data_IF_351407183325
#
_entry.id   IF_351407183325
#
_cell.length_a   1.000
_cell.length_b   1.000
_cell.length_c   1.000
_cell.angle_alpha   90.00
_cell.angle_beta   90.00
_cell.angle_gamma   90.00
#
_symmetry.space_group_name_H-M   'P 1'
#
loop_
_entity.id
_entity.type
_entity.pdbx_description
1 polymer ?
#
# COMPACT_ATOMS: atom_id res chain seq x y z
N UNK A 1 8.98 16.32 52.61
CA UNK A 1 8.48 15.46 51.56
C UNK A 1 7.90 16.26 50.07
N UNK A 2 8.77 16.37 49.61
CA UNK A 2 8.38 16.96 48.26
C UNK A 2 8.00 16.16 47.31
N UNK A 3 6.23 16.00 46.57
CA UNK A 3 5.74 14.78 46.18
C UNK A 3 6.27 14.95 44.69
N UNK A 4 6.73 13.67 44.28
CA UNK A 4 6.62 13.01 42.95
C UNK A 4 5.45 13.45 42.07
N UNK A 5 5.32 14.30 41.36
CA UNK A 5 4.08 14.95 40.18
C UNK A 5 4.64 13.92 39.40
N UNK A 6 4.29 12.79 39.32
CA UNK A 6 3.87 11.74 38.16
C UNK A 6 3.63 12.39 37.09
N UNK A 7 4.04 12.92 35.90
CA UNK A 7 3.99 13.56 34.87
C UNK A 7 3.32 12.38 33.63
N UNK A 8 2.41 12.12 33.79
CA UNK A 8 1.51 11.33 32.77
C UNK A 8 2.34 11.54 30.97
N UNK A 9 3.16 10.34 31.05
CA UNK A 9 3.38 10.83 29.47
C UNK A 9 2.52 10.33 28.49
N UNK A 10 1.67 11.55 28.09
CA UNK A 10 1.04 11.65 26.24
C UNK A 10 1.70 10.38 25.77
N UNK A 11 0.94 9.53 25.09
CA UNK A 11 1.25 8.74 24.19
C UNK A 11 1.90 9.16 22.80
N UNK A 12 2.56 9.18 22.25
CA UNK A 12 3.52 9.84 21.42
C UNK A 12 2.94 9.03 19.96
N UNK A 13 2.69 10.08 19.45
CA UNK A 13 1.69 9.34 17.76
C UNK A 13 3.04 8.42 16.98
N UNK A 14 2.51 7.24 16.74
CA UNK A 14 2.99 6.36 15.97
C UNK A 14 2.44 6.21 14.79
N UNK A 15 3.09 7.01 13.96
CA UNK A 15 2.78 7.15 12.31
C UNK A 15 2.28 5.80 12.00
N UNK A 16 3.12 4.47 12.23
CA UNK A 16 3.10 3.24 11.60
C UNK A 16 1.61 2.41 12.23
N UNK A 17 1.09 2.97 13.22
CA UNK A 17 0.08 2.48 14.67
C UNK A 17 -1.64 2.97 13.46
N UNK A 18 -1.24 3.69 13.09
CA UNK A 18 -2.95 4.55 12.57
C UNK A 18 -3.21 3.27 11.03
N UNK A 19 -2.30 2.83 10.28
CA UNK A 19 -2.58 1.63 9.25
C UNK A 19 -3.30 0.22 9.93
N UNK A 20 -2.88 0.04 11.07
CA UNK A 20 -2.80 -1.47 11.51
C UNK A 20 -4.18 -1.41 12.17
N UNK A 21 -5.07 -0.23 12.68
CA UNK A 21 -6.29 -0.89 13.79
C UNK A 21 -7.38 -1.15 12.78
N UNK A 22 -8.01 -1.27 11.64
CA UNK A 22 -8.99 -1.47 10.95
C UNK A 22 -9.45 -2.72 10.88
N UNK A 23 -9.68 -3.13 12.16
CA UNK A 23 -10.59 -4.65 12.07
C UNK A 23 -12.03 -4.57 12.48
N UNK A 24 -12.63 -4.79 11.46
CA UNK A 24 -13.99 -4.62 11.39
C UNK A 24 -14.92 -5.94 11.46
N UNK A 25 -16.02 -5.68 12.29
CA UNK A 25 -16.60 -6.41 13.34
C UNK A 25 -17.96 -6.72 12.38
N UNK A 26 -18.08 -8.00 11.68
CA UNK A 26 -19.49 -8.08 10.78
C UNK A 26 -20.81 -9.16 11.68
N UNK A 27 -21.36 -8.36 11.62
CA UNK A 27 -22.77 -9.38 12.47
C UNK A 27 -23.48 -10.23 10.99
N UNK A 28 -22.96 -11.60 11.42
CA UNK A 28 -23.95 -12.60 10.34
C UNK A 28 -25.44 -12.43 10.26
N UNK A 29 -26.37 -12.23 8.95
CA UNK A 29 -27.86 -12.58 8.89
C UNK A 29 -27.55 -13.88 7.84
N UNK A 30 -28.49 -14.86 7.94
CA UNK A 30 -27.79 -16.01 7.13
C UNK A 30 -29.23 -15.68 6.01
N UNK A 31 -28.89 -15.68 4.96
CA UNK A 31 -29.70 -16.10 3.84
C UNK A 31 -29.53 -16.98 2.38
N UNK A 32 -30.17 -18.15 2.34
CA UNK A 32 -29.85 -18.78 1.77
C UNK A 32 -30.01 -18.54 0.02
N UNK A 33 -29.37 -19.09 -1.09
CA UNK A 33 -29.12 -18.66 -2.31
C UNK A 33 -30.11 -19.59 -3.03
N UNK A 34 -30.95 -18.33 -3.43
CA UNK A 34 -31.66 -18.96 -4.94
C UNK A 34 -31.78 -18.06 -6.32
N UNK A 35 -30.58 -18.45 -7.10
CA UNK A 35 -30.08 -17.28 -8.22
C UNK A 35 -31.28 -17.60 -9.35
N UNK A 36 -32.46 -16.90 -9.12
CA UNK A 36 -33.21 -16.98 -10.43
C UNK A 36 -33.80 -15.47 -10.27
N UNK A 37 -33.14 -14.18 -10.28
CA UNK A 37 -33.88 -12.99 -10.44
C UNK A 37 -33.20 -12.53 -12.01
N UNK A 38 -34.41 -12.75 -13.31
CA UNK A 38 -34.12 -12.33 -14.46
C UNK A 38 -34.67 -10.85 -14.75
N UNK A 39 -34.73 -10.29 -13.80
CA UNK A 39 -35.06 -8.99 -13.89
C UNK A 39 -34.13 -7.69 -14.17
N UNK A 40 -32.79 -7.78 -14.04
CA UNK A 40 -31.84 -6.93 -14.45
C UNK A 40 -30.77 -6.85 -15.35
N UNK A 41 -31.63 -7.30 -16.87
CA UNK A 41 -31.08 -7.10 -17.94
C UNK A 41 -30.56 -5.69 -18.25
N UNK A 42 -29.76 -4.99 -17.73
CA UNK A 42 -29.40 -3.53 -18.21
C UNK A 42 -28.52 -3.82 -19.60
N UNK A 43 -29.22 -3.33 -20.50
CA UNK A 43 -28.46 -3.36 -21.43
C UNK A 43 -27.32 -2.29 -21.74
N UNK A 44 -26.21 -2.42 -21.65
CA UNK A 44 -24.62 -1.47 -21.04
C UNK A 44 -24.45 -1.44 -22.74
N UNK A 45 -24.74 -0.18 -23.29
CA UNK A 45 -23.96 0.05 -24.81
C UNK A 45 -22.37 0.61 -24.41
N UNK A 46 -21.65 -0.17 -24.67
CA UNK A 46 -20.18 -0.64 -25.10
C UNK A 46 -19.64 0.87 -25.97
N UNK A 47 -18.68 1.31 -24.90
CA UNK A 47 -18.38 2.73 -25.45
C UNK A 47 -17.31 2.10 -27.69
N UNK A 48 -17.16 0.87 -27.57
CA UNK A 48 -16.58 0.71 -28.32
C UNK A 48 -17.21 0.37 -29.56
N UNK A 49 -17.31 1.21 -30.85
CA UNK A 49 -17.92 0.81 -32.32
C UNK A 49 -16.93 -0.18 -32.83
N UNK A 50 -17.72 -1.66 -31.85
CA UNK A 50 -17.31 -2.82 -32.31
C UNK A 50 -17.89 -2.73 -34.07
N UNK A 51 -16.78 -3.58 -34.76
CA UNK A 51 -17.28 -3.53 -36.29
C UNK A 51 -18.35 -4.72 -36.26
N UNK A 52 -18.67 -4.84 -37.46
CA UNK A 52 -20.25 -5.69 -37.78
C UNK A 52 -19.98 -7.15 -37.84
N UNK A 53 -18.49 -7.34 -37.84
CA UNK A 53 -17.91 -8.70 -37.87
C UNK A 53 -16.98 -9.64 -36.34
N UNK A 54 -17.11 -8.53 -35.36
CA UNK A 54 -16.09 -9.11 -34.18
C UNK A 54 -16.59 -10.54 -33.68
N UNK A 55 -15.79 -10.85 -33.03
CA UNK A 55 -15.55 -12.49 -32.52
C UNK A 55 -16.17 -12.34 -31.27
N UNK A 56 -16.78 -13.07 -31.15
CA UNK A 56 -17.44 -13.24 -29.72
C UNK A 56 -16.39 -13.52 -28.65
N UNK A 57 -15.10 -13.85 -29.09
CA UNK A 57 -14.47 -13.32 -28.32
C UNK A 57 -13.72 -11.85 -28.05
N UNK A 58 -14.29 -11.06 -29.13
CA UNK A 58 -13.30 -9.54 -29.23
C UNK A 58 -14.38 -8.78 -28.26
N UNK A 59 -15.95 -9.16 -28.45
CA UNK A 59 -17.12 -8.91 -27.77
C UNK A 59 -16.48 -8.89 -26.07
N UNK A 60 -16.25 -9.94 -25.45
CA UNK A 60 -16.27 -10.57 -24.76
C UNK A 60 -15.05 -9.83 -23.75
N UNK A 61 -13.71 -9.48 -24.19
CA UNK A 61 -12.92 -8.66 -23.52
C UNK A 61 -12.93 -6.89 -24.16
N UNK A 62 -13.84 -6.70 -24.66
CA UNK A 62 -14.30 -5.11 -25.10
C UNK A 62 -15.38 -4.96 -23.59
N UNK A 63 -16.30 -5.80 -23.40
CA UNK A 63 -17.13 -5.81 -21.97
C UNK A 63 -16.12 -5.67 -21.27
N UNK A 64 -14.65 -7.29 -20.71
CA UNK A 64 -13.89 -6.99 -19.59
C UNK A 64 -13.27 -5.44 -19.70
N UNK A 65 -12.47 -5.18 -20.34
CA UNK A 65 -11.81 -4.06 -20.89
C UNK A 65 -12.70 -2.77 -20.14
N UNK A 66 -13.38 -2.67 -20.55
CA UNK A 66 -14.58 -1.61 -20.11
C UNK A 66 -14.55 -1.64 -18.41
N UNK A 67 -14.94 -2.76 -18.31
CA UNK A 67 -15.28 -2.87 -16.53
C UNK A 67 -13.94 -2.09 -15.79
N UNK A 68 -12.41 -2.63 -16.67
CA UNK A 68 -10.92 -2.36 -16.25
C UNK A 68 -10.84 -0.89 -15.67
N UNK A 69 -11.33 -0.30 -16.92
CA UNK A 69 -11.62 1.29 -17.32
C UNK A 69 -12.06 1.98 -16.30
N UNK A 70 -13.72 1.75 -15.79
CA UNK A 70 -13.77 2.07 -14.79
C UNK A 70 -13.64 1.91 -13.40
N UNK A 71 -13.13 0.76 -13.43
CA UNK A 71 -12.74 0.66 -11.98
C UNK A 71 -10.95 1.51 -11.93
N UNK A 72 -10.49 1.85 -13.05
CA UNK A 72 -9.35 2.78 -12.82
C UNK A 72 -9.49 4.17 -12.39
N UNK A 73 -10.86 4.57 -13.33
CA UNK A 73 -11.58 5.97 -13.47
C UNK A 73 -12.16 6.17 -11.95
N UNK A 74 -12.44 5.02 -11.06
CA UNK A 74 -12.91 5.25 -9.68
C UNK A 74 -14.49 5.51 -9.79
N UNK A 75 -15.41 4.46 -10.55
CA UNK A 75 -16.46 3.69 -10.60
C UNK A 75 -16.64 2.16 -10.55
N UNK A 76 -16.51 1.88 -9.08
CA UNK A 76 -16.66 0.61 -8.86
C UNK A 76 -17.74 -0.12 -9.19
N UNK A 77 -19.20 0.63 -8.67
CA UNK A 77 -20.23 0.20 -8.89
C UNK A 77 -20.83 -0.11 -10.43
N UNK A 78 -20.51 0.40 -11.11
CA UNK A 78 -20.26 -0.04 -12.89
C UNK A 78 -19.31 -0.54 -13.02
N UNK A 79 -18.12 -0.83 -12.46
CA UNK A 79 -17.49 -1.99 -12.69
C UNK A 79 -17.75 -3.40 -12.75
N UNK A 80 -18.28 -3.38 -11.39
CA UNK A 80 -18.73 -4.66 -10.90
C UNK A 80 -20.25 -5.15 -12.13
N UNK A 81 -21.07 -4.21 -12.47
CA UNK A 81 -21.69 -4.30 -13.52
C UNK A 81 -21.35 -4.81 -14.76
N UNK A 82 -20.01 -4.41 -14.89
CA UNK A 82 -19.80 -4.85 -16.38
C UNK A 82 -18.81 -6.56 -16.32
N UNK A 83 -18.68 -6.75 -14.64
CA UNK A 83 -17.75 -7.71 -14.36
C UNK A 83 -18.85 -8.20 -14.25
N UNK A 84 -19.91 -8.62 -13.79
CA UNK A 84 -20.62 -9.56 -14.02
C UNK A 84 -21.14 -10.46 -15.21
N UNK A 85 -21.53 -9.16 -16.01
CA UNK A 85 -21.90 -9.12 -17.57
C UNK A 85 -21.02 -9.81 -18.19
N UNK A 86 -19.71 -9.82 -18.12
CA UNK A 86 -18.19 -10.84 -18.86
C UNK A 86 -18.42 -12.27 -17.93
N UNK A 87 -18.56 -12.01 -16.55
CA UNK A 87 -18.85 -13.88 -16.09
C UNK A 87 -19.93 -14.43 -16.93
N UNK A 88 -20.94 -13.74 -16.80
CA UNK A 88 -22.19 -14.06 -17.54
C UNK A 88 -21.80 -14.66 -19.25
N UNK A 89 -21.17 -13.84 -19.90
CA UNK A 89 -21.12 -14.10 -20.74
C UNK A 89 -19.79 -15.33 -21.36
N UNK A 90 -19.21 -14.92 -20.27
CA UNK A 90 -17.80 -16.68 -20.17
C UNK A 90 -19.24 -17.83 -19.72
N UNK A 91 -19.79 -18.03 -18.73
CA UNK A 91 -20.30 -18.99 -18.58
C UNK A 91 -21.17 -19.34 -19.87
N UNK A 92 -21.77 -18.76 -20.67
CA UNK A 92 -22.61 -19.24 -21.89
C UNK A 92 -21.74 -19.53 -23.35
N UNK A 93 -20.90 -19.17 -23.22
CA UNK A 93 -19.52 -19.60 -24.00
C UNK A 93 -19.12 -20.66 -24.07
N UNK A 94 -18.94 -20.95 -21.95
CA UNK A 94 -18.71 -22.53 -21.68
C UNK A 94 -20.21 -23.64 -22.14
N UNK A 95 -21.29 -22.95 -21.68
CA UNK A 95 -22.31 -23.76 -21.92
C UNK A 95 -22.63 -24.21 -23.51
N UNK A 96 -22.22 -23.48 -24.35
CA UNK A 96 -22.36 -23.66 -26.07
C UNK A 96 -21.11 -24.61 -26.21
N UNK A 97 -19.89 -24.43 -25.80
CA UNK A 97 -18.57 -25.33 -26.05
C UNK A 97 -18.96 -26.63 -25.62
N UNK A 98 -19.20 -26.86 -23.98
CA UNK A 98 -19.76 -28.14 -23.88
C UNK A 98 -20.85 -28.90 -24.28
N UNK A 99 -21.66 -28.25 -25.18
CA UNK A 99 -23.15 -28.76 -25.45
C UNK A 99 -22.35 -29.44 -27.07
N UNK A 100 -21.65 -28.52 -27.47
CA UNK A 100 -20.64 -29.00 -28.83
C UNK A 100 -20.25 -30.65 -28.57
N UNK A 101 -19.33 -30.01 -27.79
CA UNK A 101 -18.41 -31.45 -27.09
C UNK A 101 -19.48 -32.32 -26.60
N UNK A 102 -20.93 -32.81 -25.87
CA UNK A 102 -21.60 -33.63 -25.63
C UNK A 102 -22.44 -34.04 -27.14
N UNK A 103 -22.49 -33.11 -28.17
CA UNK A 103 -23.34 -32.85 -29.50
C UNK A 103 -22.18 -33.81 -30.66
N UNK A 104 -20.47 -34.54 -29.93
CA UNK A 104 -20.04 -34.56 -30.74
C UNK A 104 -19.83 -33.96 -31.85
N UNK A 105 -19.78 -32.90 -32.05
CA UNK A 105 -19.18 -31.46 -32.89
C UNK A 105 -17.67 -31.57 -32.30
N UNK A 106 -16.49 -31.66 -33.62
CA UNK A 106 -15.19 -30.64 -33.22
C UNK A 106 -15.51 -29.19 -32.52
N UNK A 107 -15.48 -29.14 -31.50
CA UNK A 107 -15.36 -27.88 -30.54
C UNK A 107 -14.08 -27.34 -30.99
N UNK A 108 -14.35 -25.71 -31.12
CA UNK A 108 -12.86 -24.87 -31.35
C UNK A 108 -12.54 -24.85 -29.67
N UNK A 109 -10.86 -25.23 -29.46
CA UNK A 109 -10.82 -24.97 -28.40
C UNK A 109 -10.39 -23.89 -27.75
N UNK A 110 -10.93 -23.57 -26.27
CA UNK A 110 -11.19 -22.13 -25.84
C UNK A 110 -9.77 -21.64 -25.60
N UNK A 111 -9.58 -20.30 -25.95
CA UNK A 111 -8.25 -19.65 -26.13
C UNK A 111 -8.06 -19.76 -24.48
N UNK A 112 -6.15 -19.64 -24.42
CA UNK A 112 -5.99 -19.25 -22.85
C UNK A 112 -6.68 -17.61 -22.39
N UNK A 113 -6.43 -16.75 -23.13
CA UNK A 113 -6.79 -15.26 -23.36
C UNK A 113 -8.42 -15.47 -21.95
N UNK A 114 -9.38 -16.84 -22.55
CA UNK A 114 -10.81 -16.08 -22.16
C UNK A 114 -10.77 -16.55 -20.67
N UNK A 115 -10.09 -18.13 -20.34
CA UNK A 115 -9.79 -18.14 -19.19
C UNK A 115 -9.05 -17.67 -18.29
N UNK A 116 -7.65 -16.64 -18.56
CA UNK A 116 -7.88 -15.26 -18.31
C UNK A 116 -8.65 -14.31 -17.99
N UNK A 117 -9.34 -13.60 -18.92
CA UNK A 117 -10.46 -12.85 -18.55
C UNK A 117 -11.82 -13.59 -17.77
N UNK A 118 -12.02 -14.63 -17.80
CA UNK A 118 -12.84 -15.08 -16.83
C UNK A 118 -12.53 -15.41 -15.20
N UNK A 119 -11.17 -15.66 -15.13
CA UNK A 119 -10.29 -15.74 -13.84
C UNK A 119 -10.13 -14.22 -13.43
N UNK A 120 -9.40 -13.37 -14.21
CA UNK A 120 -9.48 -12.01 -13.46
C UNK A 120 -11.35 -11.25 -13.18
N UNK A 121 -12.17 -11.36 -14.09
CA UNK A 121 -13.35 -10.96 -13.66
C UNK A 121 -14.02 -10.95 -12.01
N UNK A 122 -14.00 -12.77 -12.22
CA UNK A 122 -14.01 -13.34 -10.88
C UNK A 122 -12.92 -13.03 -9.63
N UNK A 123 -12.02 -12.75 -9.67
CA UNK A 123 -11.16 -12.08 -9.02
C UNK A 123 -11.19 -11.12 -8.47
N UNK A 124 -11.77 -9.91 -9.57
CA UNK A 124 -12.39 -8.67 -9.51
C UNK A 124 -13.34 -7.99 -8.59
N UNK A 125 -13.92 -8.84 -9.22
CA UNK A 125 -15.47 -9.13 -8.22
C UNK A 125 -15.47 -9.49 -6.70
N UNK A 126 -14.40 -10.35 -6.31
CA UNK A 126 -14.33 -10.84 -4.96
C UNK A 126 -13.68 -9.53 -4.14
N UNK A 127 -12.71 -9.33 -5.22
CA UNK A 127 -11.92 -7.89 -3.93
C UNK A 127 -13.04 -6.31 -3.75
N UNK A 128 -13.92 -6.23 -4.89
CA UNK A 128 -14.57 -4.89 -4.96
C UNK A 128 -15.52 -5.06 -4.26
N UNK A 129 -16.32 -6.10 -4.33
CA UNK A 129 -18.13 -6.65 -3.50
C UNK A 129 -17.61 -7.59 -2.01
N UNK A 130 -16.00 -7.73 -1.64
CA UNK A 130 -15.76 -8.13 -0.49
C UNK A 130 -16.61 -8.13 0.45
N UNK A 131 -17.10 -7.05 0.95
CA UNK A 131 -17.93 -6.39 2.37
C UNK A 131 -18.91 -6.89 1.69
N UNK A 132 -19.75 -6.88 0.53
CA UNK A 132 -21.06 -7.20 0.01
C UNK A 132 -21.28 -9.16 0.72
N UNK A 133 -19.94 -9.82 -0.65
CA UNK A 133 -19.95 -11.19 -0.59
C UNK A 133 -19.93 -12.29 0.74
N UNK A 134 -18.89 -11.51 2.15
CA UNK A 134 -18.71 -11.87 3.17
C UNK A 134 -17.91 -13.57 2.62
N UNK A 135 -18.33 -14.34 3.53
CA UNK A 135 -17.49 -15.52 3.18
C UNK A 135 -17.72 -16.14 1.55
N UNK A 136 -18.92 -15.45 1.11
CA UNK A 136 -18.81 -16.28 -0.80
C UNK A 136 -17.75 -15.43 -1.55
N UNK A 137 -16.61 -14.44 -0.98
CA UNK A 137 -15.45 -14.09 -1.60
C UNK A 137 -14.52 -14.86 -2.10
N UNK A 138 -14.72 -16.54 -1.02
CA UNK A 138 -13.76 -17.46 -1.56
C UNK A 138 -13.94 -18.07 -2.27
N UNK A 139 -15.25 -18.14 -2.79
CA UNK A 139 -15.94 -19.36 -3.67
C UNK A 139 -15.25 -18.74 -5.00
N UNK A 140 -15.47 -17.65 -5.21
CA UNK A 140 -14.92 -16.76 -6.36
C UNK A 140 -13.17 -16.56 -6.55
N UNK A 141 -12.62 -16.61 -5.52
CA UNK A 141 -11.22 -16.53 -5.41
C UNK A 141 -10.71 -18.03 -6.11
N UNK A 142 -11.62 -18.98 -5.09
CA UNK A 142 -11.44 -20.92 -6.11
C UNK A 142 -11.53 -20.99 -7.45
N UNK A 143 -12.98 -20.50 -7.23
CA UNK A 143 -13.60 -20.51 -9.01
C UNK A 143 -12.21 -19.53 -9.71
N UNK A 144 -11.97 -18.76 -9.65
CA UNK A 144 -10.90 -17.48 -9.88
C UNK A 144 -9.37 -18.47 -10.36
N UNK A 145 -9.14 -19.05 -9.32
CA UNK A 145 -7.71 -19.75 -8.83
C UNK A 145 -7.50 -20.66 -10.32
N UNK A 146 -8.80 -21.97 -10.30
CA UNK A 146 -9.13 -22.74 -11.40
C UNK A 146 -9.45 -22.30 -12.92
N UNK A 147 -9.91 -21.28 -13.19
CA UNK A 147 -9.78 -20.86 -14.11
C UNK A 147 -8.28 -19.83 -14.64
N UNK A 148 -7.62 -19.72 -13.91
CA UNK A 148 -5.67 -19.04 -13.95
C UNK A 148 -5.43 -20.26 -14.31
N UNK A 149 -5.53 -21.07 -13.77
CA UNK A 149 -5.00 -22.26 -14.09
C UNK A 149 -5.47 -22.88 -15.08
N UNK A 150 -6.57 -23.11 -15.71
CA UNK A 150 -6.51 -23.70 -16.98
C UNK A 150 -6.05 -22.99 -18.14
N UNK A 151 -6.02 -21.20 -17.66
CA UNK A 151 -5.19 -20.27 -18.79
C UNK A 151 -3.85 -20.75 -18.43
N UNK A 152 -3.11 -21.10 -17.57
CA UNK A 152 -1.96 -21.27 -17.43
C UNK A 152 -1.54 -22.90 -18.39
N UNK A 153 -2.64 -23.63 -18.24
CA UNK A 153 -2.42 -24.99 -19.12
C UNK A 153 -2.64 -24.84 -20.54
N UNK A 154 -3.52 -23.83 -21.08
CA UNK A 154 -3.37 -23.83 -22.26
C UNK A 154 -2.41 -22.66 -22.96
N UNK A 155 -2.03 -22.05 -22.39
CA UNK A 155 -1.01 -21.12 -22.74
C UNK A 155 0.24 -21.96 -23.45
N UNK A 156 0.75 -21.45 -24.38
CA UNK A 156 2.11 -21.92 -24.97
C UNK A 156 3.49 -20.91 -24.13
N UNK A 157 4.01 -20.07 -23.39
CA UNK A 157 4.58 -19.15 -23.02
C UNK A 157 4.91 -18.41 -23.44
N UNK A 158 4.04 -17.50 -25.13
CA UNK A 158 4.25 -16.59 -25.72
C UNK A 158 3.47 -15.31 -25.93
N UNK A 159 2.19 -16.01 -25.27
CA UNK A 159 1.22 -15.46 -25.08
C UNK A 159 1.41 -13.63 -24.10
N UNK A 160 1.53 -12.38 -25.13
CA UNK A 160 1.82 -11.11 -24.21
C UNK A 160 1.35 -10.70 -22.17
N UNK A 161 0.20 -11.44 -22.43
CA UNK A 161 -0.30 -11.43 -20.91
C UNK A 161 0.26 -12.68 -19.72
N UNK A 162 1.40 -13.69 -20.20
CA UNK A 162 1.44 -14.55 -19.60
C UNK A 162 1.63 -14.42 -18.03
N UNK A 163 2.81 -13.21 -17.94
CA UNK A 163 3.02 -12.56 -16.58
C UNK A 163 1.83 -12.29 -15.69
N UNK A 164 0.41 -11.86 -16.40
CA UNK A 164 -0.75 -11.34 -15.92
C UNK A 164 -1.52 -12.70 -15.27
N UNK A 165 -1.31 -14.15 -15.82
CA UNK A 165 -1.71 -15.33 -15.00
C UNK A 165 -1.02 -15.69 -14.07
N UNK A 166 0.53 -15.63 -14.48
CA UNK A 166 1.06 -15.76 -13.13
C UNK A 166 0.98 -14.98 -11.76
N UNK A 167 1.16 -13.85 -11.91
CA UNK A 167 0.67 -12.51 -10.98
C UNK A 167 -0.70 -13.20 -10.29
N UNK A 168 -1.64 -13.18 -10.74
CA UNK A 168 -3.06 -13.73 -10.73
C UNK A 168 -3.08 -14.50 -9.91
N UNK A 169 -2.22 -15.65 -10.30
CA UNK A 169 -2.31 -17.24 -9.65
C UNK A 169 -1.56 -16.79 -7.98
N UNK A 170 -0.52 -16.11 -8.38
CA UNK A 170 0.03 -16.03 -6.83
C UNK A 170 -0.57 -14.88 -5.97
N UNK A 171 -1.24 -13.81 -6.65
CA UNK A 171 -2.10 -12.98 -5.63
C UNK A 171 -3.15 -13.72 -5.00
N UNK A 172 -3.81 -14.82 -5.74
CA UNK A 172 -5.29 -15.49 -5.28
C UNK A 172 -4.81 -16.39 -4.15
N UNK A 173 -3.85 -17.03 -4.67
CA UNK A 173 -3.11 -18.31 -3.74
C UNK A 173 -2.77 -17.29 -2.42
N UNK A 174 -2.01 -16.06 -2.18
CA UNK A 174 -1.79 -15.38 -0.82
C UNK A 174 -3.33 -15.02 -0.24
N UNK A 175 -4.43 -14.45 -1.09
CA UNK A 175 -5.50 -14.56 -0.42
C UNK A 175 -6.03 -15.51 0.44
N UNK A 176 -6.19 -16.55 -0.55
CA UNK A 176 -6.64 -17.82 0.35
C UNK A 176 -5.56 -18.61 1.64
N UNK A 177 -4.53 -18.37 1.32
CA UNK A 177 -4.03 -18.47 2.37
C UNK A 177 -4.07 -17.50 3.42
N UNK A 178 -4.23 -16.30 3.61
CA UNK A 178 -4.98 -15.35 4.71
C UNK A 178 -6.09 -16.10 5.46
N UNK A 179 -7.14 -17.14 4.84
CA UNK A 179 -7.96 -17.44 5.17
C UNK A 179 -7.68 -18.60 6.38
N UNK A 180 -6.57 -19.24 5.84
CA UNK A 180 -6.40 -20.39 6.76
C UNK A 180 -5.48 -19.73 7.70
N UNK A 181 -5.94 -19.82 8.80
CA UNK A 181 -5.18 -19.69 10.34
C UNK A 181 -4.19 -20.93 10.37
N UNK A 182 -3.38 -20.28 9.44
CA UNK A 182 -1.99 -21.05 9.52
C UNK A 182 -1.21 -20.45 10.90
N UNK A 183 -0.71 -21.60 11.47
CA UNK A 183 0.00 -21.74 12.88
C UNK A 183 1.50 -21.78 11.92
N UNK A 184 2.55 -20.64 12.58
CA UNK A 184 3.74 -20.57 12.15
C UNK A 184 4.76 -22.07 11.74
N UNK A 185 4.10 -23.06 12.20
CA UNK A 185 4.39 -24.47 11.66
C UNK A 185 4.06 -24.95 10.98
N UNK A 186 2.65 -24.57 9.90
CA UNK A 186 2.08 -25.33 9.04
C UNK A 186 2.91 -25.47 8.07
N UNK A 187 3.49 -26.59 7.63
CA UNK A 187 4.00 -27.07 6.50
C UNK A 187 3.34 -26.52 5.46
N UNK A 188 1.93 -26.64 5.17
CA UNK A 188 0.93 -26.61 4.48
C UNK A 188 1.06 -25.19 3.56
N UNK A 189 1.21 -24.18 4.36
CA UNK A 189 0.96 -22.98 4.55
C UNK A 189 2.47 -22.34 4.02
N UNK A 190 3.54 -22.97 4.19
CA UNK A 190 4.64 -22.60 3.83
C UNK A 190 4.64 -23.30 2.44
N UNK A 191 4.37 -23.77 2.25
CA UNK A 191 4.36 -24.74 1.02
C UNK A 191 3.60 -23.88 0.01
N UNK A 192 1.82 -23.48 0.12
CA UNK A 192 1.13 -22.55 -0.70
C UNK A 192 2.01 -20.81 -0.74
N UNK A 193 3.08 -20.59 0.17
CA UNK A 193 3.79 -19.53 0.26
C UNK A 193 4.56 -19.23 -0.76
N UNK A 194 5.10 -20.53 -0.99
CA UNK A 194 6.56 -21.10 -1.60
C UNK A 194 5.90 -21.00 -3.06
N UNK A 195 4.94 -21.55 -3.28
CA UNK A 195 4.24 -21.84 -4.81
C UNK A 195 3.58 -20.70 -5.26
N UNK A 196 3.42 -19.29 -4.14
CA UNK A 196 2.87 -17.99 -4.62
C UNK A 196 4.10 -17.05 -5.06
N UNK A 197 5.28 -17.20 -4.43
CA UNK A 197 6.63 -16.32 -4.79
C UNK A 197 7.13 -17.56 -6.04
N UNK A 198 7.00 -18.70 -6.35
CA UNK A 198 7.26 -19.41 -7.63
C UNK A 198 6.48 -18.57 -9.04
N UNK A 199 5.30 -18.51 -8.39
CA UNK A 199 4.08 -17.88 -9.34
C UNK A 199 5.13 -16.54 -9.73
N UNK A 200 5.20 -15.50 -9.09
CA UNK A 200 5.61 -14.19 -9.16
C UNK A 200 7.23 -14.26 -9.51
N UNK A 201 7.94 -15.39 -9.22
CA UNK A 201 9.12 -15.38 -10.17
C UNK A 201 8.85 -15.72 -11.45
N UNK A 202 7.94 -16.28 -11.79
CA UNK A 202 7.51 -16.96 -13.23
C UNK A 202 6.93 -15.56 -14.14
N UNK A 203 6.24 -14.58 -13.16
CA UNK A 203 5.69 -13.35 -14.04
C UNK A 203 6.77 -12.80 -14.06
N UNK A 204 7.89 -12.48 -13.58
CA UNK A 204 9.44 -11.88 -13.54
C UNK A 204 10.03 -12.28 -15.04
N UNK A 205 9.92 -13.82 -15.01
CA UNK A 205 10.70 -14.69 -16.29
C UNK A 205 9.87 -13.90 -17.67
N UNK A 206 8.51 -13.97 -17.82
CA UNK A 206 7.83 -14.17 -18.29
C UNK A 206 7.91 -12.41 -19.02
N UNK A 207 7.46 -11.85 -18.57
CA UNK A 207 8.39 -10.32 -18.49
C UNK A 207 9.13 -10.06 -19.26
N UNK A 208 10.50 -11.15 -19.17
CA UNK A 208 12.02 -10.68 -19.68
C UNK A 208 11.75 -11.02 -20.95
N UNK A 209 10.63 -11.49 -21.71
CA UNK A 209 10.69 -11.92 -22.67
C UNK A 209 9.56 -10.91 -23.99
N UNK A 210 9.26 -9.58 -23.18
CA UNK A 210 8.40 -8.41 -23.92
C UNK A 210 9.31 -7.40 -23.84
N UNK A 211 8.76 -6.64 -24.19
CA UNK A 211 9.89 -5.20 -24.43
C UNK A 211 10.22 -4.80 -23.22
N UNK A 212 11.58 -3.66 -23.24
CA UNK A 212 11.88 -3.45 -22.28
C UNK A 212 11.27 -2.72 -21.53
N UNK A 213 10.53 -1.53 -22.30
CA UNK A 213 9.51 -0.60 -21.28
C UNK A 213 8.70 -1.07 -20.18
N UNK A 214 7.83 -2.53 -21.49
CA UNK A 214 6.96 -3.07 -20.39
C UNK A 214 7.14 -4.23 -19.23
N UNK A 215 8.82 -4.60 -19.47
CA UNK A 215 9.04 -5.95 -18.67
C UNK A 215 9.87 -4.87 -17.25
N UNK A 216 10.08 -3.49 -17.34
CA UNK A 216 10.89 -2.82 -16.59
C UNK A 216 9.23 -2.19 -15.60
N UNK A 217 8.17 -1.64 -16.07
CA UNK A 217 6.86 -1.51 -15.59
C UNK A 217 6.27 -2.15 -14.84
N UNK A 218 6.31 -3.45 -15.71
CA UNK A 218 5.25 -4.74 -15.29
C UNK A 218 6.23 -5.29 -13.94
N UNK A 219 7.37 -5.25 -13.96
CA UNK A 219 8.59 -5.62 -12.54
C UNK A 219 8.15 -4.83 -11.67
N UNK A 220 8.30 -3.37 -11.97
CA UNK A 220 7.87 -2.62 -10.63
C UNK A 220 6.24 -3.14 -10.06
N UNK A 221 5.22 -2.97 -10.83
CA UNK A 221 4.00 -3.29 -10.76
C UNK A 221 3.87 -4.48 -10.04
N UNK A 222 4.54 -5.78 -10.03
CA UNK A 222 4.99 -7.07 -9.56
C UNK A 222 5.08 -6.68 -8.11
N UNK A 223 6.19 -5.53 -8.19
CA UNK A 223 6.67 -5.82 -6.54
C UNK A 223 6.04 -5.03 -5.98
N UNK A 224 5.20 -4.03 -6.31
CA UNK A 224 4.62 -3.11 -5.61
C UNK A 224 2.86 -3.51 -4.94
N UNK A 225 2.65 -4.67 -6.19
CA UNK A 225 1.84 -5.83 -5.60
C UNK A 225 2.08 -6.31 -4.48
N UNK A 226 3.61 -7.33 -4.31
CA UNK A 226 3.61 -8.24 -3.43
C UNK A 226 4.18 -7.62 -1.94
N UNK A 227 4.27 -5.96 -2.14
CA UNK A 227 4.35 -5.22 -0.95
C UNK A 227 3.18 -4.77 -0.33
N UNK A 228 2.36 -4.45 -1.31
CA UNK A 228 1.02 -4.36 -0.76
C UNK A 228 0.41 -5.82 0.09
N UNK A 229 0.18 -6.45 -0.43
CA UNK A 229 0.13 -8.10 -0.08
C UNK A 229 0.84 -8.49 1.30
N UNK A 230 2.39 -7.66 1.22
CA UNK A 230 2.77 -7.90 2.75
C UNK A 230 2.26 -7.25 3.88
N UNK A 231 2.06 -6.14 3.57
CA UNK A 231 1.41 -4.76 4.19
C UNK A 231 -0.30 -5.53 4.86
N UNK A 232 -0.90 -5.87 3.69
CA UNK A 232 -2.10 -6.19 3.99
C UNK A 232 -2.87 -6.74 5.57
N UNK A 233 -1.59 -7.13 6.50
CA UNK A 233 -1.98 -7.83 7.40
C UNK A 233 -2.80 -9.16 7.42
N UNK A 234 -3.05 -9.71 5.86
CA UNK A 234 -3.76 -10.90 5.56
C UNK A 234 -2.43 -12.24 5.62
N UNK A 235 -1.14 -12.03 6.00
CA UNK A 235 -0.49 -13.06 6.13
C UNK A 235 0.43 -13.02 7.47
N UNK A 236 0.89 -13.73 8.37
CA UNK A 236 1.17 -13.78 9.43
C UNK A 236 2.99 -13.09 9.13
N UNK A 237 3.40 -12.83 10.33
CA UNK A 237 4.92 -11.86 10.49
C UNK A 237 6.14 -12.58 9.76
N UNK A 238 6.04 -14.00 9.36
CA UNK A 238 6.63 -14.77 8.50
C UNK A 238 6.71 -14.88 7.19
N UNK A 239 5.38 -14.72 6.82
CA UNK A 239 5.13 -14.43 5.21
C UNK A 239 5.45 -12.82 4.91
N UNK A 240 4.88 -12.08 5.86
CA UNK A 240 5.12 -10.69 5.52
C UNK A 240 6.31 -10.78 5.27
N UNK A 241 7.14 -10.89 5.92
CA UNK A 241 9.12 -11.36 6.01
C UNK A 241 9.29 -11.34 4.91
N UNK A 242 8.98 -13.27 4.71
CA UNK A 242 9.10 -13.77 3.50
C UNK A 242 8.87 -13.04 1.70
N UNK A 243 7.95 -12.13 1.62
CA UNK A 243 7.90 -11.42 0.79
C UNK A 243 8.47 -10.17 0.80
N UNK A 244 8.72 -9.60 1.78
CA UNK A 244 9.78 -8.46 2.10
C UNK A 244 11.20 -8.99 1.26
N UNK A 245 12.00 -10.20 1.99
CA UNK A 245 13.11 -10.56 1.66
C UNK A 245 13.10 -10.79 -0.40
N UNK A 246 11.75 -11.38 -0.85
CA UNK A 246 11.74 -11.52 -1.91
C UNK A 246 11.91 -10.01 -2.96
N UNK A 247 11.02 -8.84 -2.04
CA UNK A 247 11.22 -7.94 -3.32
C UNK A 247 12.20 -7.14 -2.90
N UNK A 248 12.92 -7.35 -1.54
CA UNK A 248 14.36 -6.50 -1.67
C UNK A 248 15.55 -7.26 -3.05
N UNK A 249 15.79 -8.73 -2.94
CA UNK A 249 16.52 -9.24 -3.55
C UNK A 249 16.23 -9.24 -5.37
N UNK A 250 14.77 -8.91 -5.57
CA UNK A 250 14.42 -8.12 -7.17
C UNK A 250 14.68 -7.25 -7.45
N UNK A 251 14.10 -6.10 -6.17
CA UNK A 251 14.92 -4.68 -6.68
C UNK A 251 16.37 -4.34 -6.94
N UNK A 252 17.53 -5.28 -5.80
CA UNK A 252 18.84 -5.30 -5.67
C UNK A 252 18.71 -5.68 -6.86
N UNK A 253 18.44 -6.44 -7.89
CA UNK A 253 18.69 -7.13 -9.20
C UNK A 253 18.46 -6.13 -10.63
N UNK A 254 17.33 -5.35 -10.30
CA UNK A 254 17.42 -3.98 -11.23
C UNK A 254 18.26 -3.46 -11.28
N UNK A 255 19.24 -2.94 -12.13
CA UNK A 255 19.86 -2.26 -12.70
C UNK A 255 20.04 -0.51 -12.33
N UNK A 256 20.95 -0.67 -11.23
CA UNK A 256 20.62 0.92 -10.41
C UNK A 256 21.22 1.37 -11.98
N UNK A 257 20.02 2.16 -12.40
CA UNK A 257 20.11 3.45 -13.23
C UNK A 257 21.12 4.37 -12.46
N UNK A 258 22.27 4.95 -12.79
CA UNK A 258 22.75 6.21 -12.00
C UNK A 258 21.63 7.04 -11.70
N UNK A 259 21.84 7.85 -10.17
CA UNK A 259 21.53 8.81 -9.84
C UNK A 259 21.49 10.01 -10.49
N UNK A 260 22.46 10.03 -11.64
CA UNK A 260 22.23 11.34 -12.35
C UNK A 260 21.19 11.81 -13.45
N UNK A 261 20.65 10.96 -13.57
CA UNK A 261 19.19 11.33 -14.39
C UNK A 261 18.49 11.28 -13.79
N UNK A 262 17.54 12.79 -13.97
CA UNK A 262 15.98 12.89 -12.89
C UNK A 262 14.97 12.15 -13.80
N UNK A 263 15.14 10.30 -13.79
CA UNK A 263 14.60 9.92 -14.61
C UNK A 263 13.94 8.94 -13.67
N UNK A 264 12.41 9.12 -13.65
CA UNK A 264 11.85 8.62 -12.29
C UNK A 264 11.43 7.10 -11.80
N UNK A 265 12.04 6.48 -12.75
CA UNK A 265 12.63 5.13 -12.52
C UNK A 265 13.86 4.68 -11.37
N UNK A 266 14.45 5.36 -11.16
CA UNK A 266 15.31 5.69 -10.10
C UNK A 266 14.97 5.73 -8.65
N UNK A 267 13.87 6.97 -8.92
CA UNK A 267 13.36 7.42 -7.79
C UNK A 267 12.45 5.83 -7.08
N UNK A 268 11.44 5.89 -8.47
CA UNK A 268 10.72 4.96 -8.22
C UNK A 268 11.31 3.41 -7.28
N UNK A 269 12.55 3.67 -7.84
CA UNK A 269 13.42 2.12 -7.31
C UNK A 269 13.61 2.36 -5.74
N UNK A 270 13.99 3.50 -5.70
CA UNK A 270 14.57 3.98 -4.23
C UNK A 270 13.39 4.21 -3.29
N UNK A 271 12.41 4.28 -4.00
CA UNK A 271 10.76 4.59 -2.63
C UNK A 271 10.28 2.71 -2.45
N UNK A 272 10.34 2.20 -3.90
CA UNK A 272 9.74 0.51 -3.35
C UNK A 272 10.96 -0.13 -2.40
N UNK A 273 12.11 0.25 -2.61
CA UNK A 273 13.08 -0.39 -1.50
C UNK A 273 12.96 0.10 -0.05
N UNK A 274 12.95 1.77 0.21
CA UNK A 274 12.46 2.55 1.24
C UNK A 274 11.02 1.62 1.90
N UNK A 275 10.03 1.47 1.23
CA UNK A 275 8.85 0.66 1.74
C UNK A 275 9.21 -0.30 2.50
N UNK A 276 10.03 -1.08 1.23
CA UNK A 276 10.05 -3.00 2.15
C UNK A 276 10.86 -2.78 3.27
N UNK A 277 11.87 -2.06 3.42
CA UNK A 277 12.07 -1.82 4.63
C UNK A 277 11.18 -0.83 5.63
N UNK A 278 10.88 -0.10 5.50
CA UNK A 278 9.26 0.19 6.71
C UNK A 278 8.34 -0.63 6.72
N UNK A 279 8.01 -1.47 5.63
CA UNK A 279 7.32 -2.39 6.29
C UNK A 279 8.01 -3.52 7.35
N UNK A 280 9.06 -3.92 7.27
CA UNK A 280 9.72 -4.94 7.88
C UNK A 280 9.83 -4.00 9.13
N UNK A 281 10.20 -2.73 9.19
CA UNK A 281 10.25 -2.26 10.66
C UNK A 281 9.21 -1.90 11.51
N UNK A 282 7.85 -2.14 9.96
CA UNK A 282 6.59 -2.33 10.51
C UNK A 282 5.67 -3.84 11.25
N UNK A 283 6.92 -4.79 11.05
CA UNK A 283 6.45 -5.70 11.69
C UNK A 283 7.03 -5.69 13.03
N UNK A 284 8.55 -5.71 13.31
CA UNK A 284 8.73 -5.38 14.75
C UNK A 284 8.31 -4.70 15.42
N UNK A 285 7.93 -3.50 14.89
CA UNK A 285 6.84 -2.85 15.78
C UNK A 285 5.35 -3.46 16.01
N UNK A 286 5.05 -4.46 15.18
CA UNK A 286 3.91 -4.73 15.59
C UNK A 286 3.89 -5.62 17.00
N UNK A 287 5.37 -6.19 17.07
CA UNK A 287 6.04 -7.22 18.44
C UNK A 287 5.67 -6.48 19.88
N UNK A 288 5.59 -4.91 19.25
CA UNK A 288 5.28 -4.81 21.27
C UNK A 288 4.20 -4.74 21.87
N UNK A 289 4.81 -5.26 23.04
CA UNK A 289 4.22 -5.60 24.05
C UNK A 289 3.88 -4.95 24.73
N UNK A 290 3.42 -5.12 25.90
CA UNK A 290 2.59 -3.71 26.99
C UNK A 290 3.76 -3.21 27.53
N UNK A 291 4.66 -3.25 27.31
CA UNK A 291 6.03 -2.67 28.40
C UNK A 291 6.23 -1.36 27.21
N UNK A 292 5.78 -1.11 26.05
CA UNK A 292 5.75 0.14 24.78
C UNK A 292 7.28 0.07 24.94
N UNK A 293 8.32 -1.01 24.91
CA UNK A 293 9.48 -1.55 24.74
C UNK A 293 9.60 -1.63 23.09
N UNK A 294 10.27 -1.09 22.09
CA UNK A 294 10.20 -1.92 20.77
C UNK A 294 11.17 -3.03 20.74
N UNK A 295 10.77 -4.14 20.06
CA UNK A 295 11.62 -5.25 19.98
C UNK A 295 12.69 -5.18 19.19
N UNK A 296 13.94 -5.61 19.19
CA UNK A 296 15.18 -5.57 18.44
C UNK A 296 14.77 -3.79 18.39
N UNK A 297 15.02 -2.83 19.00
CA UNK A 297 15.38 -0.96 18.51
C UNK A 297 16.60 -1.15 17.90
N UNK A 298 17.21 -1.75 17.53
CA UNK A 298 18.88 -1.34 16.90
C UNK A 298 18.36 -2.16 15.53
N UNK A 299 17.77 -3.05 14.93
CA UNK A 299 17.40 -3.49 14.01
C UNK A 299 16.40 -2.66 13.55
N UNK A 300 15.55 -1.82 13.98
CA UNK A 300 14.46 -1.07 14.01
C UNK A 300 15.09 0.42 13.55
N UNK A 301 15.75 0.58 13.93
CA UNK A 301 16.19 1.97 13.88
C UNK A 301 17.68 1.95 12.87
N UNK A 302 18.15 0.83 12.54
CA UNK A 302 18.70 0.13 11.18
C UNK A 302 17.77 0.73 9.74
N UNK A 303 16.96 -0.62 10.03
CA UNK A 303 16.02 -0.29 8.74
C UNK A 303 14.97 0.88 8.33
N UNK A 304 15.04 1.39 9.05
CA UNK A 304 14.30 3.21 9.29
C UNK A 304 15.59 4.68 8.62
N UNK A 305 16.46 4.13 9.22
CA UNK A 305 17.81 4.55 8.75
C UNK A 305 18.04 5.00 7.33
N UNK A 306 18.23 3.80 7.05
CA UNK A 306 18.29 2.94 4.98
C UNK A 306 17.28 3.47 4.45
N UNK A 307 16.25 3.28 4.76
CA UNK A 307 14.98 4.07 4.55
C UNK A 307 14.44 5.17 4.27
N UNK A 308 15.18 5.96 5.27
CA UNK A 308 15.41 7.63 5.00
C UNK A 308 16.33 7.93 3.71
N UNK A 309 17.65 7.51 3.96
CA UNK A 309 18.72 7.86 2.89
C UNK A 309 18.40 7.43 2.06
N UNK A 310 17.39 6.43 1.55
CA UNK A 310 16.87 6.19 -0.06
C UNK A 310 15.96 7.44 -0.50
N UNK A 311 15.36 8.10 0.17
CA UNK A 311 14.35 9.29 -0.01
C UNK A 311 14.61 10.86 0.27
N UNK A 312 16.32 10.70 0.21
CA UNK A 312 16.69 12.06 0.40
C UNK A 312 16.16 13.20 -0.44
N UNK A 313 16.37 12.92 -1.83
CA UNK A 313 15.77 13.42 -2.85
C UNK A 313 14.19 13.04 -3.90
N UNK A 314 13.35 12.77 -2.61
CA UNK A 314 11.87 12.06 -3.57
C UNK A 314 11.25 13.32 -3.37
N UNK A 315 10.45 13.65 -4.21
CA UNK A 315 9.86 14.69 -4.37
C UNK A 315 8.28 13.90 -5.08
N UNK A 316 8.31 12.57 -5.17
CA UNK A 316 6.52 11.98 -5.37
C UNK A 316 5.97 12.31 -3.69
N UNK A 317 4.52 12.58 -3.92
CA UNK A 317 3.77 12.42 -2.67
C UNK A 317 3.96 11.56 -2.20
N UNK A 318 3.90 10.23 -2.64
CA UNK A 318 3.98 8.91 -1.66
C UNK A 318 5.31 9.07 -1.00
N UNK A 319 6.48 8.94 -0.99
CA UNK A 319 7.74 9.02 -1.29
C UNK A 319 8.14 10.08 -0.28
N UNK A 320 7.46 11.62 -0.19
CA UNK A 320 7.56 12.52 1.08
C UNK A 320 6.59 12.17 1.94
N UNK A 321 5.68 11.41 1.53
CA UNK A 321 4.62 10.91 2.87
C UNK A 321 5.78 9.96 3.65
N UNK A 322 6.14 9.00 3.02
CA UNK A 322 6.81 8.07 3.74
C UNK A 322 8.02 8.58 4.50
N UNK A 323 9.15 9.16 3.90
CA UNK A 323 9.97 9.65 4.55
C UNK A 323 9.51 10.73 5.72
N UNK A 324 8.00 11.26 5.94
CA UNK A 324 8.27 11.84 7.15
C UNK A 324 7.31 10.98 8.02
N UNK A 325 6.89 10.01 7.64
CA UNK A 325 6.32 9.03 8.37
C UNK A 325 7.64 8.53 9.41
N UNK A 326 8.66 7.78 8.19
CA UNK A 326 10.03 7.16 8.96
C UNK A 326 10.75 7.98 9.66
N UNK A 327 10.97 9.35 9.61
CA UNK A 327 11.12 10.48 10.09
C UNK A 327 10.46 10.49 11.50
N UNK A 328 9.23 10.41 11.67
CA UNK A 328 8.85 10.86 12.87
C UNK A 328 8.42 9.59 13.74
N UNK A 329 8.80 8.01 13.54
CA UNK A 329 8.87 6.50 14.17
C UNK A 329 10.83 6.72 14.47
N UNK A 330 11.66 7.03 13.65
CA UNK A 330 13.05 7.46 14.22
C UNK A 330 12.88 8.43 15.17
N UNK A 331 12.18 9.76 15.50
CA UNK A 331 11.85 10.44 15.98
C UNK A 331 11.74 10.00 17.46
N UNK A 332 10.63 8.82 17.57
CA UNK A 332 10.08 8.15 18.85
C UNK A 332 10.86 7.26 19.92
N UNK A 333 11.85 6.91 19.13
CA UNK A 333 13.00 6.27 19.44
C UNK A 333 14.13 6.51 19.87
N UNK A 334 14.37 7.50 19.18
CA UNK A 334 15.34 8.70 19.72
C UNK A 334 15.14 8.88 21.49
N UNK A 335 16.41 9.06 22.28
CA UNK A 335 16.70 9.12 23.24
C UNK A 335 17.19 10.72 23.44
N UNK A 336 18.38 10.58 22.36
CA UNK A 336 18.89 12.54 22.61
C UNK A 336 17.84 13.34 22.01
N UNK A 337 17.33 14.56 23.25
CA UNK A 337 15.97 15.33 22.90
C UNK A 337 16.38 16.23 21.44
N UNK A 338 17.63 16.87 21.56
CA UNK A 338 18.21 17.46 20.25
C UNK A 338 17.99 16.56 18.58
N UNK A 339 18.09 16.06 18.73
CA UNK A 339 18.13 14.79 17.58
C UNK A 339 16.81 14.25 17.30
N UNK A 340 16.24 13.76 18.14
CA UNK A 340 14.35 13.88 18.74
C UNK A 340 13.86 14.72 17.61
N UNK A 341 14.08 16.30 18.22
CA UNK A 341 13.54 16.99 17.70
C UNK A 341 13.90 17.61 16.35
N UNK A 342 14.95 17.54 15.94
CA UNK A 342 15.36 17.71 14.56
C UNK A 342 14.57 16.78 13.93
N UNK A 343 14.45 15.28 14.62
CA UNK A 343 13.56 14.15 13.51
C UNK A 343 12.32 14.58 13.50
N UNK A 344 11.67 15.24 14.38
CA UNK A 344 9.96 15.65 14.35
C UNK A 344 10.17 17.02 13.47
N UNK A 345 10.77 17.92 13.87
CA UNK A 345 10.91 19.13 12.84
C UNK A 345 10.81 18.64 11.30
N UNK A 346 11.53 17.89 10.81
CA UNK A 346 12.04 16.88 9.79
C UNK A 346 10.80 16.74 9.29
N UNK A 347 9.86 15.62 9.53
CA UNK A 347 8.80 14.97 10.02
C UNK A 347 7.60 16.28 9.53
N UNK A 348 7.68 16.87 10.01
CA UNK A 348 6.65 18.06 10.18
C UNK A 348 6.54 18.73 8.82
N UNK A 349 8.14 19.01 8.52
CA UNK A 349 8.07 19.86 7.06
C UNK A 349 7.32 18.75 5.74
N UNK A 350 7.98 17.41 6.23
CA UNK A 350 7.38 16.84 4.80
C UNK A 350 6.04 16.86 4.61
N UNK A 351 5.73 16.55 6.14
CA UNK A 351 3.90 16.39 5.94
C UNK A 351 3.30 17.52 5.51
N UNK A 352 3.55 18.68 6.23
CA UNK A 352 2.87 20.39 5.50
C UNK A 352 3.46 20.25 4.08
N UNK A 353 3.92 19.75 3.22
CA UNK A 353 4.10 19.49 1.67
C UNK A 353 3.30 19.11 1.30
N UNK A 354 2.71 17.89 1.94
CA UNK A 354 1.72 16.69 1.65
C UNK A 354 0.40 17.91 1.92
N UNK A 355 0.31 18.49 3.08
CA UNK A 355 -1.10 18.97 3.41
C UNK A 355 -1.40 19.74 2.31
N UNK A 356 -0.10 20.82 2.02
CA UNK A 356 -0.43 22.08 1.00
C UNK A 356 -0.87 21.67 -0.42
N UNK A 357 -0.56 20.13 -0.64
CA UNK A 357 -1.23 19.45 -2.26
C UNK A 357 -2.48 18.38 -1.46
N UNK A 358 -2.72 18.43 -0.55
CA UNK A 358 -4.02 17.26 -0.77
C UNK A 358 -4.11 17.30 1.10
N UNK A 359 -5.09 15.56 1.03
CA UNK A 359 -5.15 15.73 2.66
C UNK A 359 -4.51 14.79 3.25
N UNK A 360 -4.14 15.04 4.64
CA UNK A 360 -3.42 13.93 5.33
C UNK A 360 -4.68 13.37 6.34
N UNK A 361 -4.00 12.24 6.99
CA UNK A 361 -4.59 11.72 7.62
C UNK A 361 -4.94 12.91 9.23
N UNK A 362 -6.07 12.34 9.72
CA UNK A 362 -6.32 12.88 11.05
C UNK A 362 -5.05 12.66 12.32
N UNK A 363 -4.56 11.22 12.32
CA UNK A 363 -3.49 11.34 13.49
C UNK A 363 -2.47 11.74 12.59
N UNK A 364 -1.63 12.01 11.60
CA UNK A 364 -0.42 13.24 11.54
C UNK A 364 -0.96 14.55 11.53
N UNK A 365 -2.28 14.75 11.03
CA UNK A 365 -2.74 16.60 11.31
C UNK A 365 -2.24 16.50 12.64
N UNK A 366 -2.83 15.99 13.42
CA UNK A 366 -3.50 15.84 15.18
C UNK A 366 -1.67 16.20 15.73
N UNK A 367 -0.36 15.60 14.66
CA UNK A 367 0.85 15.43 15.71
C UNK A 367 1.25 16.93 15.29
N UNK A 368 1.07 17.48 14.02
CA UNK A 368 1.33 18.80 13.23
C UNK A 368 0.93 19.51 14.50
N UNK A 369 -0.17 19.90 14.80
CA UNK A 369 -0.95 20.37 15.77
C UNK A 369 -0.53 20.61 17.03
N UNK A 370 -0.42 19.37 17.71
CA UNK A 370 0.33 19.28 18.89
C UNK A 370 1.58 19.64 19.11
N UNK A 371 2.55 19.33 17.98
CA UNK A 371 3.81 20.00 17.88
C UNK A 371 4.39 21.39 17.93
N UNK A 372 3.50 22.22 17.19
CA UNK A 372 3.39 23.45 17.19
C UNK A 372 2.56 24.23 18.05
N UNK A 373 1.89 23.47 19.11
CA UNK A 373 1.48 23.88 20.42
C UNK A 373 2.44 24.38 21.22
N UNK A 374 2.96 23.51 21.41
CA UNK A 374 4.14 22.94 22.36
C UNK A 374 5.63 24.07 21.85
N UNK A 375 5.93 24.17 20.74
CA UNK A 375 6.99 24.55 20.39
C UNK A 375 6.79 26.32 20.93
N UNK A 376 4.86 27.20 20.66
CA UNK A 376 4.50 28.52 20.91
C UNK A 376 4.92 28.37 22.53
N UNK A 377 4.84 27.50 23.25
CA UNK A 377 4.75 27.31 24.71
C UNK A 377 6.01 27.90 25.38
N UNK A 378 7.35 27.52 25.08
CA UNK A 378 8.22 27.32 25.16
C UNK A 378 9.36 29.36 24.92
N UNK A 379 8.61 29.31 23.85
CA UNK A 379 8.94 31.26 23.51
C UNK A 379 8.50 32.23 24.19
N UNK A 380 7.08 32.00 24.98
CA UNK A 380 6.37 32.84 25.85
C UNK A 380 7.48 33.04 27.48
N UNK A 381 7.86 31.74 27.56
CA UNK A 381 8.34 31.63 29.37
C UNK A 381 9.85 31.99 29.31
N UNK A 382 10.50 32.42 28.38
CA UNK A 382 11.60 33.14 28.50
C UNK A 382 11.46 35.05 28.67
N UNK A 383 10.15 35.16 28.30
CA UNK A 383 9.74 36.69 28.71
C UNK A 383 9.67 37.41 30.04
N UNK A 384 9.01 36.21 30.73
CA UNK A 384 8.68 36.75 32.43
C UNK A 384 9.79 37.07 32.80
N UNK A 385 11.01 36.25 33.44
CA UNK A 385 11.87 36.02 33.94
C UNK A 385 13.17 37.48 34.01
N UNK A 386 12.74 38.21 32.86
CA UNK A 386 13.43 39.88 32.46
C UNK A 386 13.59 41.11 33.53
N UNK A 387 11.94 40.72 34.14
CA UNK A 387 11.48 41.78 34.82
C UNK A 387 11.68 42.06 36.55
N UNK A 388 12.32 41.27 37.10
CA UNK A 388 11.98 41.09 38.70
C UNK A 388 13.35 41.78 39.20
N UNK A 389 14.63 42.24 38.58
CA UNK A 389 15.46 43.00 39.11
C UNK A 389 15.77 44.27 38.27
N UNK A 390 15.16 45.64 38.77
CA UNK A 390 15.78 46.64 38.98
C UNK A 390 14.80 47.62 39.49
N UNK A 391 14.91 47.73 41.08
CA UNK A 391 14.02 48.53 41.86
C UNK A 391 15.43 48.50 43.52
N UNK A 392 16.40 49.11 42.86
CA UNK A 392 17.12 49.40 44.36
C UNK A 392 17.38 50.77 44.05
N UNK A 393 16.48 51.80 44.71
CA UNK A 393 17.49 52.71 45.33
C UNK A 393 18.34 53.55 44.73
N UNK A 394 18.20 55.05 44.19
CA UNK A 394 19.17 55.81 44.38
C UNK A 394 18.33 56.85 44.52
N UNK A 395 17.97 57.71 46.21
CA UNK A 395 18.03 59.30 46.43
C UNK A 395 19.24 59.41 46.58
N UNK A 396 19.58 60.86 45.95
CA UNK A 396 20.99 61.79 46.55
C UNK A 396 20.94 63.14 45.55
N UNK A 397 20.40 64.08 45.98
CA UNK A 397 20.64 65.29 45.97
C UNK A 397 21.74 65.89 45.20
N UNK A 398 21.57 67.05 44.79
CA UNK A 398 22.23 68.61 44.98
C UNK A 398 22.78 69.09 43.75
N UNK A 399 22.45 70.08 42.98
CA UNK A 399 22.72 71.13 43.04
C UNK A 399 24.09 71.59 42.26
N UNK A 400 24.04 72.82 41.55
CA UNK A 400 25.44 73.45 41.19
C UNK A 400 26.33 73.39 40.60
N UNK A 401 25.90 74.72 39.54
CA UNK A 401 26.58 75.54 38.86
C UNK A 401 27.75 75.69 37.92
N UNK A 402 27.67 76.57 37.33
CA UNK A 402 28.36 77.55 36.46
C UNK A 402 29.33 76.88 34.94
N UNK A 403 28.79 77.81 34.31
CA UNK A 403 29.37 78.72 33.11
C UNK A 403 30.62 78.21 32.33
N UNK A 404 30.72 78.50 31.13
CA UNK A 404 31.28 79.33 30.12
C UNK A 404 32.43 78.27 28.92
N UNK A 405 32.63 79.31 28.36
CA UNK A 405 33.58 79.51 27.24
C UNK A 405 33.67 78.35 25.85
N UNK A 406 32.93 78.90 24.98
CA UNK A 406 34.14 79.85 23.79
C UNK A 406 35.37 78.58 22.92
N UNK A 407 35.11 78.76 21.65
CA UNK A 407 36.21 78.79 20.64
C UNK A 407 37.35 77.45 20.57
N UNK A 408 37.05 77.06 19.53
CA UNK A 408 37.82 77.16 18.44
C UNK A 408 37.51 76.47 17.13
#
# INVERSE_FOLDING_TARGET
>A
MPGDSATQKKKRPMGLKARASKKQKAESTEQVVNDFDEDNTATIMLKNDLEEDANEMDELEGIFDSAMEELASGDPERAVTLLRGTIHECDRILRVHDRDIEAGVEAIEIEPRFYYIYGTALFSISEISAAELGDQRYEYLELSLHRLEQAREAMTGTEPFVWRVYDGLAKIGLDLLSREEADEEDKEAAAKLATAIGNFDRALDALANVDAEQAKSGTLATVEMVQSLADSSCLGETGSTTLMDWTESKLAALPASEPTSKEGQAAEICYLRARALWIRASVILGQMDETDEIPDKETFQRLLSEASDLLVEAESRDAVLLRGEIQLNLGNVQEDGDEQDRLYRLAIKDFKLIQADGELSEELTQFIEDFEQDDASDDDEEMDDANDEDASDDEDASDDDEMDDDEQ
#
